data_IF_472963210367
#
_entry.id   IF_472963210367
#
_cell.length_a   1.000
_cell.length_b   1.000
_cell.length_c   1.000
_cell.angle_alpha   90.00
_cell.angle_beta   90.00
_cell.angle_gamma   90.00
#
_symmetry.space_group_name_H-M   'P 1'
#
loop_
_entity.id
_entity.type
_entity.pdbx_description
1 polymer ?
#
# COMPACT_ATOMS: atom_id res chain seq x y z
N UNK A 1 12.55 5.08 1.04
CA UNK A 1 11.85 4.88 2.51
C UNK A 1 12.76 5.96 3.31
N UNK A 2 13.92 6.39 2.42
CA UNK A 2 14.06 6.86 3.34
C UNK A 2 13.42 8.49 3.85
N UNK A 3 12.92 9.12 2.52
CA UNK A 3 12.02 10.02 2.69
C UNK A 3 10.99 10.06 3.86
N UNK A 4 10.35 8.50 4.26
CA UNK A 4 9.29 8.03 5.23
C UNK A 4 9.84 8.12 6.31
N UNK A 5 10.88 7.98 6.88
CA UNK A 5 11.38 7.96 7.99
C UNK A 5 12.25 9.63 8.27
N UNK A 6 12.35 10.22 6.94
CA UNK A 6 12.55 11.99 7.91
C UNK A 6 11.35 12.26 7.81
N UNK A 7 10.19 12.01 7.25
CA UNK A 7 9.04 12.41 7.65
C UNK A 7 8.27 12.19 9.24
N UNK A 8 8.57 10.85 10.22
CA UNK A 8 8.32 10.65 10.58
C UNK A 8 9.28 11.55 11.85
N UNK A 9 10.69 11.22 11.71
CA UNK A 9 11.32 11.88 12.83
C UNK A 9 11.15 13.24 12.62
N UNK A 10 10.74 14.25 11.48
CA UNK A 10 10.41 15.83 11.64
C UNK A 10 8.98 16.23 12.56
N UNK A 11 8.70 15.12 12.91
CA UNK A 11 7.41 14.91 13.41
C UNK A 11 6.44 15.64 12.87
N UNK A 12 5.94 14.68 11.26
CA UNK A 12 4.89 15.32 10.46
C UNK A 12 3.49 14.83 11.10
N UNK A 13 2.62 15.78 11.48
CA UNK A 13 1.23 15.12 11.79
C UNK A 13 0.25 14.54 10.35
N UNK A 14 0.28 14.91 9.55
CA UNK A 14 0.22 13.80 8.15
C UNK A 14 0.91 14.14 7.04
N UNK A 15 0.62 13.40 6.11
CA UNK A 15 1.42 13.31 5.05
C UNK A 15 1.11 12.58 3.15
N UNK A 16 1.13 13.31 2.82
CA UNK A 16 0.65 12.87 0.80
C UNK A 16 1.84 12.28 0.39
N UNK A 17 1.24 11.03 -0.05
CA UNK A 17 2.43 10.20 -1.18
C UNK A 17 1.50 10.16 -2.37
N UNK A 18 2.58 11.18 -3.20
CA UNK A 18 1.90 11.67 -4.73
C UNK A 18 3.36 10.90 -5.48
N UNK A 19 3.07 9.63 -5.73
CA UNK A 19 4.05 9.25 -7.23
C UNK A 19 3.86 10.23 -8.55
N UNK A 20 4.84 10.13 -9.30
CA UNK A 20 5.50 11.19 -9.69
C UNK A 20 4.57 10.50 -11.70
N UNK A 21 3.71 11.64 -11.65
CA UNK A 21 2.77 11.36 -13.02
C UNK A 21 3.28 12.40 -13.55
N UNK A 22 3.72 12.20 -14.94
CA UNK A 22 3.88 12.93 -16.44
C UNK A 22 3.08 13.41 -17.36
N UNK A 23 2.51 14.87 -16.56
CA UNK A 23 1.54 15.35 -17.64
C UNK A 23 2.11 15.79 -18.90
N UNK A 24 1.36 16.08 -19.99
CA UNK A 24 1.36 16.59 -20.97
C UNK A 24 1.86 18.42 -20.89
N UNK A 25 2.34 18.57 -21.71
CA UNK A 25 3.03 20.28 -21.73
C UNK A 25 3.75 20.25 -21.02
N UNK A 26 4.50 19.09 -19.72
CA UNK A 26 5.72 20.00 -19.55
C UNK A 26 6.94 19.33 -19.94
N UNK A 27 7.81 19.97 -19.02
CA UNK A 27 9.58 19.72 -19.74
C UNK A 27 9.51 18.85 -19.15
N UNK A 28 9.43 17.78 -18.21
CA UNK A 28 9.41 16.48 -17.73
C UNK A 28 9.01 15.32 -19.12
N UNK A 29 7.59 15.53 -19.60
CA UNK A 29 7.01 15.20 -20.83
C UNK A 29 8.15 15.19 -22.00
N UNK A 30 8.80 16.46 -22.39
CA UNK A 30 9.61 16.28 -23.24
C UNK A 30 10.75 15.49 -23.36
N UNK A 31 11.62 15.25 -21.67
CA UNK A 31 12.61 14.64 -21.44
C UNK A 31 12.15 13.12 -21.47
N UNK A 32 11.00 12.89 -21.13
CA UNK A 32 10.57 11.44 -21.24
C UNK A 32 10.32 11.12 -22.96
N UNK A 33 9.48 11.72 -23.97
CA UNK A 33 9.71 11.49 -25.43
C UNK A 33 10.78 11.71 -25.89
N UNK A 34 12.23 12.19 -25.42
CA UNK A 34 13.26 12.15 -25.59
C UNK A 34 14.52 10.57 -25.18
N UNK A 35 13.79 10.40 -24.60
CA UNK A 35 14.29 9.32 -23.37
C UNK A 35 15.36 9.29 -22.51
N UNK A 36 15.09 10.31 -21.95
CA UNK A 36 16.59 11.16 -21.11
C UNK A 36 15.77 10.78 -19.66
N UNK A 37 14.47 10.61 -19.30
CA UNK A 37 13.54 10.16 -17.86
C UNK A 37 12.70 9.20 -18.61
N UNK A 38 12.17 8.36 -17.32
CA UNK A 38 11.65 7.19 -17.65
C UNK A 38 10.54 7.29 -15.88
N UNK A 39 9.74 7.61 -15.28
CA UNK A 39 8.69 7.03 -14.46
C UNK A 39 8.75 5.79 -13.98
N UNK A 40 8.62 5.24 -12.85
CA UNK A 40 8.15 4.22 -12.05
C UNK A 40 6.51 3.65 -12.90
N UNK A 41 6.71 2.42 -13.28
CA UNK A 41 5.50 1.74 -13.59
C UNK A 41 4.23 1.31 -12.33
N UNK A 42 3.20 1.46 -12.65
CA UNK A 42 2.36 0.69 -11.83
C UNK A 42 2.68 -0.10 -10.68
N UNK A 43 3.51 -0.73 -11.14
CA UNK A 43 3.50 -2.19 -10.23
C UNK A 43 4.56 -1.66 -9.16
N UNK A 44 5.67 -1.02 -10.01
CA UNK A 44 7.52 -0.66 -9.10
C UNK A 44 6.81 0.43 -8.03
N UNK A 45 5.44 1.09 -8.65
CA UNK A 45 5.36 2.21 -7.18
C UNK A 45 4.49 1.31 -6.23
N UNK A 46 3.57 0.66 -6.42
CA UNK A 46 3.13 -0.09 -5.51
C UNK A 46 4.00 -0.68 -4.61
N UNK A 47 4.80 -0.99 -5.18
CA UNK A 47 5.64 -1.64 -3.92
C UNK A 47 6.47 -0.80 -3.33
N UNK A 48 7.00 0.66 -3.95
CA UNK A 48 7.44 1.40 -2.36
C UNK A 48 6.37 2.02 -2.00
N UNK A 49 5.15 2.13 -2.66
CA UNK A 49 4.17 2.68 -2.28
C UNK A 49 3.25 2.14 -0.64
N UNK A 50 3.48 0.88 -0.72
CA UNK A 50 2.75 -0.07 0.23
C UNK A 50 3.30 0.19 1.47
N UNK A 51 5.36 -0.01 1.14
CA UNK A 51 6.25 0.59 2.17
C UNK A 51 6.54 1.76 2.88
N UNK A 52 6.16 2.66 2.04
CA UNK A 52 6.01 3.74 2.74
C UNK A 52 4.67 4.27 3.34
N UNK A 53 4.01 3.55 3.17
CA UNK A 53 2.35 3.93 3.77
C UNK A 53 2.64 3.15 5.18
N UNK A 54 3.43 1.93 5.07
CA UNK A 54 3.32 0.89 6.29
C UNK A 54 4.60 1.97 7.11
N UNK A 55 5.50 2.82 6.94
CA UNK A 55 6.35 2.77 7.63
C UNK A 55 5.90 4.22 8.09
N UNK A 56 4.94 4.85 7.78
CA UNK A 56 4.49 6.27 8.13
C UNK A 56 3.62 6.13 8.82
N UNK A 57 2.17 5.35 7.95
CA UNK A 57 1.22 4.99 9.46
C UNK A 57 1.45 4.05 10.43
N UNK A 58 2.40 3.43 10.72
CA UNK A 58 2.92 2.10 11.87
C UNK A 58 3.41 3.52 12.62
N UNK A 59 4.20 4.47 12.41
CA UNK A 59 4.62 5.24 13.17
C UNK A 59 3.53 6.09 14.04
N UNK A 60 2.33 6.11 13.61
CA UNK A 60 1.44 7.05 13.87
C UNK A 60 0.78 8.39 12.99
N UNK A 61 1.97 8.78 12.00
CA UNK A 61 1.51 9.66 11.15
C UNK A 61 0.35 9.27 10.13
N UNK A 62 -0.64 10.28 10.20
CA UNK A 62 -1.48 10.16 9.11
C UNK A 62 -0.89 10.08 7.43
N UNK A 63 -1.66 9.19 6.71
CA UNK A 63 -1.63 9.00 4.86
C UNK A 63 -2.72 9.46 4.77
N UNK A 64 -3.19 10.98 4.67
CA UNK A 64 -4.45 11.25 4.07
C UNK A 64 -4.49 11.22 2.69
N UNK A 65 -3.60 10.88 1.80
CA UNK A 65 -4.01 11.00 0.27
C UNK A 65 -2.93 10.04 -0.21
N UNK A 66 -2.89 9.01 -0.97
CA UNK A 66 -2.61 8.31 -1.95
C UNK A 66 -2.94 8.52 -3.54
N UNK A 67 -1.44 9.30 -4.07
CA UNK A 67 -1.88 9.58 -5.42
C UNK A 67 -2.33 10.96 -5.89
N UNK A 68 -2.53 11.22 -7.07
CA UNK A 68 -3.09 12.49 -7.66
C UNK A 68 -4.41 12.35 -8.16
N UNK A 69 -5.03 13.37 -7.53
CA UNK A 69 -6.40 13.99 -7.88
C UNK A 69 -6.38 14.58 -9.24
N UNK A 70 -6.83 13.89 -10.07
CA UNK A 70 -6.84 14.36 -11.63
C UNK A 70 -8.14 14.32 -11.93
N UNK A 71 -9.19 15.65 -12.41
CA UNK A 71 -10.17 15.17 -12.88
C UNK A 71 -10.45 15.64 -14.18
N UNK A 72 -11.57 15.40 -15.04
CA UNK A 72 -12.05 15.23 -16.13
C UNK A 72 -11.02 15.56 -17.46
N UNK A 73 -11.02 16.23 -18.01
CA UNK A 73 -9.78 16.20 -18.72
C UNK A 73 -8.44 16.17 -18.45
N UNK A 74 -8.19 16.41 -17.38
CA UNK A 74 -6.49 16.33 -16.85
C UNK A 74 -6.21 14.80 -16.51
N UNK A 75 -7.42 14.18 -16.95
CA UNK A 75 -7.13 12.25 -16.95
C UNK A 75 -6.30 12.45 -18.19
N UNK A 76 -6.65 13.10 -19.70
CA UNK A 76 -6.56 12.78 -20.76
C UNK A 76 -4.93 12.98 -20.70
N UNK A 77 -4.60 13.97 -19.98
CA UNK A 77 -3.16 14.35 -20.17
C UNK A 77 -1.94 14.01 -19.68
N UNK A 78 -2.42 12.56 -18.88
CA UNK A 78 -0.98 11.67 -18.69
C UNK A 78 -0.70 10.88 -19.39
N UNK A 79 0.71 11.45 -19.91
CA UNK A 79 1.47 10.60 -20.26
C UNK A 79 2.49 9.24 -20.30
N UNK A 80 2.70 9.36 -18.81
CA UNK A 80 3.22 8.38 -17.78
C UNK A 80 2.83 8.67 -16.68
N UNK A 81 3.81 7.53 -16.12
CA UNK A 81 3.61 7.32 -14.83
C UNK A 81 2.40 6.26 -13.95
N UNK A 82 2.40 6.45 -12.53
CA UNK A 82 1.64 5.02 -12.13
C UNK A 82 0.08 5.58 -11.55
N UNK A 83 -0.33 6.74 -12.55
CA UNK A 83 -2.03 7.19 -12.43
C UNK A 83 -2.89 5.93 -12.34
N UNK A 84 -3.69 6.18 -11.34
CA UNK A 84 -4.77 5.10 -10.63
C UNK A 84 -5.72 6.16 -10.06
N UNK A 85 -6.93 6.14 -10.22
CA UNK A 85 -8.06 6.92 -9.47
C UNK A 85 -8.16 6.38 -8.74
N UNK A 86 -8.25 4.62 -7.95
CA UNK A 86 -8.05 4.09 -6.79
C UNK A 86 -6.62 3.90 -6.29
N UNK A 87 -5.37 4.55 -6.40
CA UNK A 87 -4.24 4.32 -6.39
C UNK A 87 -4.11 3.86 -4.44
N UNK A 88 -4.81 4.91 -3.50
CA UNK A 88 -4.60 4.45 -2.26
C UNK A 88 -5.08 3.18 -1.79
N UNK A 89 -6.70 2.66 -2.69
CA UNK A 89 -6.72 1.62 -2.48
C UNK A 89 -5.61 0.21 -2.29
N UNK A 90 -5.32 0.22 -4.25
CA UNK A 90 -4.36 -0.64 -4.88
C UNK A 90 -3.50 -0.97 -3.70
N UNK A 91 -2.87 0.05 -2.88
CA UNK A 91 -1.71 0.25 -1.92
C UNK A 91 -2.16 -0.45 -0.76
N UNK A 92 -3.54 -0.02 -0.09
CA UNK A 92 -3.72 -1.21 0.92
C UNK A 92 -3.76 -2.46 0.60
N UNK A 93 -4.56 -2.95 -0.82
CA UNK A 93 -5.08 -4.19 -0.98
C UNK A 93 -3.48 -5.02 -0.73
N UNK A 94 -2.25 -3.97 -1.50
CA UNK A 94 -0.93 -4.61 -2.03
C UNK A 94 -0.53 -4.71 -0.26
N UNK A 95 -0.51 -4.15 0.50
CA UNK A 95 0.29 -3.81 1.86
C UNK A 95 -0.74 -5.82 2.74
N UNK A 96 -1.89 -5.70 2.52
CA UNK A 96 -2.87 -6.92 2.84
C UNK A 96 -2.23 -8.09 2.52
N UNK A 97 -1.83 -8.10 1.19
CA UNK A 97 -1.10 -9.06 0.40
C UNK A 97 0.15 -9.73 1.33
N UNK A 98 0.92 -8.12 1.57
CA UNK A 98 2.15 -8.98 2.32
C UNK A 98 2.02 -9.56 3.77
N UNK A 99 0.88 -8.97 4.25
CA UNK A 99 0.30 -9.80 5.26
C UNK A 99 0.18 -11.32 5.37
N UNK A 100 -0.84 -11.67 4.29
CA UNK A 100 -1.23 -12.71 4.23
C UNK A 100 -0.04 -13.86 3.77
N UNK A 101 1.17 -13.74 2.97
CA UNK A 101 2.50 -13.99 2.68
C UNK A 101 3.19 -14.49 4.09
N UNK A 102 3.00 -13.17 5.20
CA UNK A 102 3.45 -13.40 6.14
C UNK A 102 2.87 -14.06 6.70
N UNK A 103 2.14 -14.06 6.69
CA UNK A 103 0.96 -15.27 7.50
C UNK A 103 1.38 -16.80 7.21
N UNK A 104 1.19 -16.99 6.02
CA UNK A 104 1.80 -18.34 5.19
C UNK A 104 3.08 -18.67 5.55
N UNK A 105 4.37 -17.04 5.61
CA UNK A 105 5.80 -17.97 5.85
C UNK A 105 5.97 -18.33 7.61
N UNK A 106 5.10 -17.94 8.48
CA UNK A 106 5.42 -18.30 9.46
C UNK A 106 4.32 -19.39 10.07
N UNK A 107 3.97 -20.34 9.07
CA UNK A 107 2.86 -21.39 8.91
C UNK A 107 1.53 -21.76 9.51
N UNK A 108 1.12 -20.01 9.02
CA UNK A 108 -0.08 -19.72 9.61
C UNK A 108 -1.40 -20.96 8.68
N UNK A 109 -2.71 -20.87 9.15
CA UNK A 109 -3.22 -21.52 8.52
C UNK A 109 -4.54 -20.89 6.97
N UNK A 110 -4.65 -21.61 5.84
CA UNK A 110 -5.44 -20.71 5.11
C UNK A 110 -6.87 -20.23 5.54
N UNK A 111 -7.09 -20.73 7.14
CA UNK A 111 -8.29 -19.78 7.75
C UNK A 111 -7.63 -18.89 8.32
N UNK A 112 -8.54 -17.53 7.68
CA UNK A 112 -7.97 -16.51 8.12
C UNK A 112 -9.51 -15.44 9.00
N UNK A 113 -9.23 -15.01 10.19
CA UNK A 113 -10.44 -14.21 10.08
C UNK A 113 -10.10 -13.23 10.05
N UNK A 114 -10.41 -11.66 10.13
CA UNK A 114 -9.97 -10.54 9.89
C UNK A 114 -11.17 -9.37 10.59
N UNK A 115 -10.88 -8.06 11.30
CA UNK A 115 -11.41 -6.98 11.35
C UNK A 115 -11.90 -6.73 10.10
N UNK A 116 -12.88 -5.64 11.08
CA UNK A 116 -14.63 -6.19 9.93
C UNK A 116 -13.80 -4.45 8.89
N UNK A 117 -13.20 -3.88 9.65
CA UNK A 117 -12.28 -2.52 8.87
C UNK A 117 -11.51 -2.77 7.70
N UNK A 118 -11.03 -4.03 7.98
CA UNK A 118 -9.89 -4.16 6.76
C UNK A 118 -10.72 -5.03 5.72
N UNK A 119 -11.89 -5.27 5.57
CA UNK A 119 -13.06 -6.52 4.42
C UNK A 119 -12.83 -5.04 3.06
N UNK A 120 -12.77 -3.86 2.74
CA UNK A 120 -12.27 -3.12 1.84
C UNK A 120 -11.16 -3.46 1.17
N UNK A 121 -10.08 -3.75 1.79
CA UNK A 121 -8.55 -4.22 1.69
C UNK A 121 -8.25 -5.21 0.61
N UNK A 122 -9.47 -6.44 0.60
CA UNK A 122 -9.26 -7.81 0.46
C UNK A 122 -9.57 -7.95 -0.85
N UNK A 123 -10.47 -6.97 -1.33
CA UNK A 123 -11.95 -7.12 -1.84
C UNK A 123 -11.17 -7.60 -3.71
N UNK A 124 -10.26 -7.02 -3.65
CA UNK A 124 -9.25 -7.38 -4.97
C UNK A 124 -9.19 -8.32 -5.32
N UNK A 125 -8.96 -9.55 -4.09
CA UNK A 125 -8.30 -10.55 -4.16
C UNK A 125 -9.23 -11.95 -3.38
N UNK A 126 -9.93 -12.60 -4.92
CA UNK A 126 -11.06 -13.04 -4.77
C UNK A 126 -10.45 -15.16 -4.59
N UNK A 127 -9.59 -14.77 -4.26
CA UNK A 127 -9.12 -16.03 -3.60
C UNK A 127 -9.18 -16.15 -1.94
N UNK A 128 -9.31 -15.13 -1.19
CA UNK A 128 -9.86 -15.24 -0.03
C UNK A 128 -11.19 -14.23 -0.07
N UNK A 129 -12.01 -15.67 0.17
CA UNK A 129 -13.62 -15.28 0.58
C UNK A 129 -14.03 -14.83 1.54
N UNK A 130 -14.27 -13.22 1.85
CA UNK A 130 -14.86 -12.59 3.39
C UNK A 130 -16.12 -13.32 3.59
N UNK A 131 -16.38 -14.21 4.02
CA UNK A 131 -17.99 -14.92 4.30
C UNK A 131 -18.79 -14.64 5.84
N UNK A 132 -18.17 -13.93 6.66
CA UNK A 132 -18.97 -13.42 7.95
C UNK A 132 -18.53 -12.14 9.17
N UNK A 133 -19.57 -10.76 8.48
CA UNK A 133 -19.08 -10.23 9.48
C UNK A 133 -19.77 -10.77 11.14
N UNK A 134 -19.03 -10.63 12.37
CA UNK A 134 -19.50 -10.77 13.32
C UNK A 134 -19.23 -9.26 14.13
N UNK A 135 -19.84 -8.96 14.97
CA UNK A 135 -19.79 -7.92 16.19
C UNK A 135 -18.24 -7.85 16.83
N UNK A 136 -16.84 -8.71 16.95
CA UNK A 136 -16.07 -8.98 16.67
C UNK A 136 -14.80 -9.01 15.73
N UNK A 137 -15.54 -9.37 14.65
CA UNK A 137 -14.36 -9.08 13.40
C UNK A 137 -15.43 -9.69 12.29
N UNK A 138 -14.31 -9.69 10.95
CA UNK A 138 -14.64 -10.48 9.82
C UNK A 138 -13.81 -11.31 9.35
N UNK A 139 -15.01 -12.89 9.78
CA UNK A 139 -14.60 -14.34 9.41
C UNK A 139 -14.24 -14.40 8.44
N UNK A 140 -13.27 -14.56 7.49
CA UNK A 140 -13.06 -14.87 6.59
C UNK A 140 -12.60 -16.79 6.16
N UNK A 141 -14.17 -17.07 6.32
CA UNK A 141 -14.42 -19.13 6.28
C UNK A 141 -13.95 -19.65 4.53
N UNK A 142 -12.88 -19.55 4.76
CA UNK A 142 -12.15 -20.51 3.67
C UNK A 142 -12.07 -22.23 4.49
N UNK A 143 -14.07 -22.75 4.72
CA UNK A 143 -14.20 -23.96 5.64
C UNK A 143 -13.91 -23.76 6.46
N UNK A 144 -15.08 -23.99 7.19
CA UNK A 144 -15.49 -24.43 8.83
C UNK A 144 -14.44 -24.44 10.22
N UNK A 145 -13.01 -24.33 10.24
CA UNK A 145 -12.10 -23.73 11.23
C UNK A 145 -11.18 -22.61 10.73
N UNK A 146 -12.11 -21.29 11.48
CA UNK A 146 -11.04 -20.22 11.11
C UNK A 146 -10.05 -19.30 12.33
N UNK A 147 -8.85 -19.26 12.09
CA UNK A 147 -8.53 -18.94 13.01
C UNK A 147 -8.13 -17.35 12.68
N UNK A 148 -8.30 -16.56 13.71
CA UNK A 148 -8.54 -15.15 13.99
C UNK A 148 -7.03 -14.54 13.50
N UNK A 149 -7.39 -13.79 12.49
CA UNK A 149 -5.71 -13.12 12.06
C UNK A 149 -5.62 -11.96 12.86
N UNK A 150 -4.46 -11.52 13.57
CA UNK A 150 -3.89 -10.73 14.12
C UNK A 150 -3.07 -9.55 13.16
N UNK A 151 -4.04 -9.20 12.24
CA UNK A 151 -3.46 -8.06 11.69
C UNK A 151 -2.43 -7.20 11.91
N UNK A 152 -2.98 -6.66 13.13
CA UNK A 152 -1.90 -5.53 13.50
C UNK A 152 -0.07 -6.20 14.10
N UNK A 153 -0.59 -7.47 14.47
CA UNK A 153 0.92 -8.37 14.51
C UNK A 153 1.66 -8.42 13.08
N UNK A 154 1.16 -8.51 12.75
CA UNK A 154 1.69 -8.69 11.20
C UNK A 154 2.70 -7.79 10.64
N UNK A 155 1.75 -6.57 10.51
CA UNK A 155 1.71 -5.05 10.12
C UNK A 155 3.55 -4.82 10.99
N UNK A 156 3.01 -4.97 12.20
CA UNK A 156 4.30 -4.58 12.95
C UNK A 156 5.74 -5.60 12.71
N UNK A 157 5.44 -7.02 12.60
CA UNK A 157 6.27 -7.55 11.57
C UNK A 157 6.65 -7.17 10.94
N UNK A 158 6.75 -7.15 10.10
CA UNK A 158 7.06 -6.78 8.48
C UNK A 158 8.08 -5.19 8.40
N UNK A 159 6.44 -4.46 9.40
CA UNK A 159 7.56 -3.18 9.52
C UNK A 159 9.28 -3.03 9.86
N UNK A 160 9.26 -4.28 11.42
CA UNK A 160 10.28 -4.48 11.81
C UNK A 160 11.38 -4.85 11.05
N UNK A 161 11.05 -5.85 9.96
CA UNK A 161 11.91 -6.59 9.21
C UNK A 161 12.52 -5.16 7.99
N UNK A 162 11.44 -4.35 7.79
CA UNK A 162 12.10 -3.06 6.43
C UNK A 162 12.81 -2.17 7.50
N UNK A 163 12.53 -1.67 8.47
CA UNK A 163 13.58 -0.46 9.05
C UNK A 163 14.62 -1.42 9.61
N UNK A 164 14.78 -2.66 10.04
CA UNK A 164 16.13 -3.78 10.09
C UNK A 164 16.90 -3.38 8.61
N UNK A 165 15.82 -3.63 7.44
CA UNK A 165 16.92 -4.23 6.30
C UNK A 165 17.21 -2.30 5.59
N UNK A 166 16.57 -1.42 6.01
CA UNK A 166 17.24 0.36 6.18
C UNK A 166 17.89 0.49 6.88
N UNK A 167 18.07 -0.14 7.94
CA UNK A 167 19.43 0.51 8.81
C UNK A 167 20.58 0.09 8.48
N UNK A 168 20.72 -1.23 7.92
CA UNK A 168 21.76 -2.19 7.53
C UNK A 168 22.30 -1.71 6.31
N UNK A 169 21.84 -0.62 5.70
CA UNK A 169 22.14 -0.55 4.50
C UNK A 169 22.75 1.17 4.45
N UNK A 170 22.49 1.50 5.44
CA UNK A 170 23.09 3.21 6.16
C UNK A 170 24.35 2.83 6.89
#
# INVERSE_FOLDING_TARGET
>A
LISSLEAVRTGAVSVRLHPLVILKDSLLAQEFVRGLFSPPGLEESLEILWKMYLIINGAGVDVNRIGVCLYGNEIKNVVAGPYHPALGELVRNRLMLEVLREHHRLGGSDHIALDKSHKGDFTGHRRYVIVTASNEGIIVQFRENGLRLDVESYLNSIRERLLGGIYAQT
#
